data_IF_537139068375
#
_entry.id   IF_537139068375
#
_cell.length_a   1.000
_cell.length_b   1.000
_cell.length_c   1.000
_cell.angle_alpha   90.00
_cell.angle_beta   90.00
_cell.angle_gamma   90.00
#
_symmetry.space_group_name_H-M   'P 1'
#
loop_
_entity.id
_entity.type
_entity.pdbx_description
1 polymer ?
#
# COMPACT_ATOMS: atom_id res chain seq x y z
N UNK A 1 15.97 22.61 12.30
CA UNK A 1 16.86 21.59 11.07
C UNK A 1 17.03 22.15 10.25
N UNK A 2 18.10 22.06 9.81
CA UNK A 2 18.66 23.16 8.82
C UNK A 2 18.90 22.01 7.47
N UNK A 3 18.14 22.36 6.57
CA UNK A 3 17.81 21.90 5.25
C UNK A 3 19.57 21.93 4.62
N UNK A 4 20.01 20.88 4.07
CA UNK A 4 21.52 21.43 3.31
C UNK A 4 20.86 22.11 2.03
N UNK A 5 22.06 23.01 1.99
CA UNK A 5 21.85 24.05 1.06
C UNK A 5 21.83 24.20 -0.52
N UNK A 6 21.82 22.48 -0.74
CA UNK A 6 21.33 22.33 -2.17
C UNK A 6 19.53 22.04 -2.37
N UNK A 7 19.33 21.77 -0.95
CA UNK A 7 17.45 21.78 -1.31
C UNK A 7 16.52 22.66 -1.39
N UNK A 8 17.56 23.83 -0.92
CA UNK A 8 16.49 25.10 -0.66
C UNK A 8 16.77 25.70 -2.27
N UNK A 9 17.75 25.47 -3.13
CA UNK A 9 17.60 26.20 -4.42
C UNK A 9 16.90 24.90 -5.30
N UNK A 10 16.79 23.93 -5.20
CA UNK A 10 15.82 23.21 -6.20
C UNK A 10 14.51 23.55 -5.79
N UNK A 11 13.58 23.42 -4.41
CA UNK A 11 12.97 24.19 -4.19
C UNK A 11 12.38 25.69 -4.77
N UNK A 12 13.44 26.45 -4.66
CA UNK A 12 13.10 27.66 -4.92
C UNK A 12 13.02 27.57 -6.16
N UNK A 13 14.13 26.79 -7.54
CA UNK A 13 14.23 27.04 -8.98
C UNK A 13 12.51 25.97 -9.07
N UNK A 14 11.87 25.32 -8.60
CA UNK A 14 10.76 24.77 -8.85
C UNK A 14 9.67 25.27 -8.76
N UNK A 15 9.67 26.59 -7.52
CA UNK A 15 8.71 27.18 -7.48
C UNK A 15 8.73 28.11 -8.05
N UNK A 16 9.98 28.92 -8.69
CA UNK A 16 10.39 29.78 -9.98
C UNK A 16 9.72 29.67 -11.24
N UNK A 17 9.54 28.48 -11.52
CA UNK A 17 8.73 27.77 -12.68
C UNK A 17 7.57 27.73 -12.72
N UNK A 18 7.13 27.70 -11.22
CA UNK A 18 5.27 27.33 -11.25
C UNK A 18 4.57 28.35 -10.49
N UNK A 19 5.68 29.70 -11.14
CA UNK A 19 5.09 30.77 -9.88
C UNK A 19 4.15 31.42 -11.37
N UNK A 20 4.14 31.58 -12.48
CA UNK A 20 2.93 31.83 -13.32
C UNK A 20 1.72 31.24 -13.87
N UNK A 21 2.02 30.09 -13.39
CA UNK A 21 0.78 28.79 -13.48
C UNK A 21 -0.04 28.93 -12.55
N UNK A 22 0.63 29.10 -11.01
CA UNK A 22 -0.19 29.27 -10.19
C UNK A 22 -1.09 30.98 -10.18
N UNK A 23 -0.03 31.91 -10.19
CA UNK A 23 -0.68 33.12 -11.00
C UNK A 23 -2.20 32.77 -11.40
N UNK A 24 -2.07 32.42 -12.51
CA UNK A 24 -3.04 31.76 -13.14
C UNK A 24 -3.93 31.31 -12.63
N UNK A 25 -4.21 30.65 -11.84
CA UNK A 25 -5.22 29.62 -11.14
C UNK A 25 -5.47 30.37 -10.27
N UNK A 26 -4.47 31.21 -9.47
CA UNK A 26 -5.32 32.66 -8.42
C UNK A 26 -6.24 33.47 -9.06
N UNK A 27 -5.55 34.00 -10.28
CA UNK A 27 -6.83 34.64 -10.89
C UNK A 27 -8.02 33.98 -11.57
N UNK A 28 -7.99 32.89 -11.77
CA UNK A 28 -8.97 31.76 -12.45
C UNK A 28 -9.80 31.45 -11.64
N UNK A 29 -9.83 30.78 -10.70
CA UNK A 29 -10.37 29.47 -9.88
C UNK A 29 -10.40 29.69 -8.60
N UNK A 30 -11.42 29.38 -7.79
CA UNK A 30 -11.57 29.21 -6.46
C UNK A 30 -10.53 29.13 -5.42
N UNK A 31 -10.04 29.35 -3.87
CA UNK A 31 -9.32 29.38 -3.20
C UNK A 31 -8.55 27.80 -3.30
N UNK A 32 -9.45 26.95 -3.37
CA UNK A 32 -9.42 25.13 -3.28
C UNK A 32 -8.36 24.73 -4.48
N UNK A 33 -8.96 24.90 -5.48
CA UNK A 33 -8.00 25.19 -6.80
C UNK A 33 -6.79 25.33 -6.31
N UNK A 34 -6.72 26.58 -6.02
CA UNK A 34 -5.30 27.33 -5.58
C UNK A 34 -4.46 26.37 -5.33
N UNK A 35 -4.66 26.03 -3.60
CA UNK A 35 -4.71 25.07 -2.72
C UNK A 35 -4.01 24.10 -2.98
N UNK A 36 -5.24 23.15 -3.91
CA UNK A 36 -4.76 22.07 -4.60
C UNK A 36 -3.45 22.02 -5.66
N UNK A 37 -3.24 23.01 -6.39
CA UNK A 37 -2.06 23.41 -7.35
C UNK A 37 -1.20 23.71 -6.79
N UNK A 38 -1.03 24.19 -5.56
CA UNK A 38 0.08 24.66 -4.73
C UNK A 38 0.40 23.24 -3.62
N UNK A 39 -0.23 22.35 -3.18
CA UNK A 39 0.06 21.43 -2.82
C UNK A 39 0.74 20.25 -4.02
N UNK A 40 0.17 19.49 -4.87
CA UNK A 40 0.68 19.57 -6.04
C UNK A 40 2.36 19.87 -6.41
N UNK A 41 2.02 21.29 -6.46
CA UNK A 41 3.73 21.95 -6.50
C UNK A 41 4.57 21.86 -5.14
N UNK A 42 3.95 21.18 -4.38
CA UNK A 42 4.64 21.30 -3.07
C UNK A 42 5.05 19.38 -2.71
N UNK A 43 4.20 18.91 -3.27
CA UNK A 43 4.51 17.38 -3.41
C UNK A 43 5.88 16.64 -3.33
N UNK A 44 6.13 15.89 -2.94
CA UNK A 44 7.29 14.59 -2.89
C UNK A 44 7.11 14.07 -4.57
N UNK A 45 7.98 14.47 -4.99
CA UNK A 45 8.14 13.39 -6.65
C UNK A 45 8.03 11.67 -5.96
N UNK A 46 7.59 11.14 -6.76
CA UNK A 46 7.16 9.26 -6.58
C UNK A 46 8.81 8.89 -6.57
N UNK A 47 8.50 8.46 -5.24
CA UNK A 47 10.02 7.96 -4.66
C UNK A 47 9.82 6.24 -4.98
N UNK A 48 10.19 5.91 -6.70
CA UNK A 48 9.90 4.37 -6.85
C UNK A 48 10.78 3.48 -5.83
N UNK A 49 10.29 2.81 -4.88
CA UNK A 49 11.62 1.55 -4.52
C UNK A 49 11.99 0.68 -5.38
N UNK A 50 13.18 0.15 -4.78
CA UNK A 50 13.39 -1.04 -5.20
C UNK A 50 12.37 -2.05 -6.06
N UNK A 51 12.55 -2.55 -7.05
CA UNK A 51 11.85 -3.60 -7.71
C UNK A 51 11.47 -5.17 -6.61
N UNK A 52 10.10 -5.67 -6.39
CA UNK A 52 10.10 -6.68 -5.26
C UNK A 52 11.31 -7.93 -6.03
N UNK A 53 11.37 -8.30 -4.78
CA UNK A 53 12.93 -9.84 -5.45
C UNK A 53 11.67 -11.05 -5.72
N UNK A 54 10.78 -11.16 -5.52
CA UNK A 54 9.53 -11.89 -5.75
C UNK A 54 8.32 -11.87 -6.08
N UNK A 55 7.94 -12.47 -6.99
CA UNK A 55 6.73 -12.23 -7.95
C UNK A 55 5.88 -12.60 -7.43
N UNK A 56 4.42 -12.44 -7.59
CA UNK A 56 3.28 -12.82 -6.71
C UNK A 56 2.94 -13.92 -7.27
N UNK A 57 2.72 -14.58 -7.83
CA UNK A 57 3.13 -16.02 -8.07
C UNK A 57 3.93 -16.95 -7.24
N UNK A 58 5.26 -17.02 -6.60
CA UNK A 58 6.04 -17.37 -5.45
C UNK A 58 5.42 -17.07 -3.73
N UNK A 59 4.94 -15.91 -4.11
CA UNK A 59 4.29 -15.58 -2.82
C UNK A 59 3.05 -16.22 -2.50
N UNK A 60 2.06 -16.43 -3.32
CA UNK A 60 0.44 -16.85 -3.12
C UNK A 60 0.81 -18.68 -3.08
N UNK A 61 1.88 -19.45 -3.46
CA UNK A 61 2.20 -20.20 -3.55
C UNK A 61 3.12 -20.84 -1.82
N UNK A 62 3.82 -20.29 -1.34
CA UNK A 62 4.07 -20.00 0.11
C UNK A 62 2.81 -19.77 1.01
N UNK A 63 2.00 -19.03 0.90
CA UNK A 63 0.83 -18.49 1.51
C UNK A 63 0.02 -19.47 1.46
N UNK A 64 -0.22 -20.62 0.51
CA UNK A 64 -0.91 -21.56 -0.25
C UNK A 64 -0.40 -22.72 0.68
N UNK A 65 0.92 -22.69 1.25
CA UNK A 65 1.67 -24.03 2.06
C UNK A 65 1.45 -23.82 3.19
N UNK A 66 1.94 -22.27 3.52
CA UNK A 66 1.12 -22.32 5.40
C UNK A 66 -0.06 -22.34 5.80
N UNK A 67 -1.26 -22.57 4.83
CA UNK A 67 -2.39 -22.94 5.00
C UNK A 67 -2.41 -24.74 5.15
N UNK A 68 -1.27 -25.37 4.79
CA UNK A 68 -1.39 -26.51 5.04
C UNK A 68 -0.81 -26.77 6.67
N UNK A 69 -1.01 -28.58 6.57
CA UNK A 69 -0.67 -28.75 8.15
C UNK A 69 0.62 -29.09 7.64
N UNK A 70 1.86 -29.00 8.54
CA UNK A 70 3.32 -29.37 8.25
C UNK A 70 3.08 -30.64 8.42
N UNK A 71 2.17 -31.69 9.21
CA UNK A 71 2.31 -33.13 9.10
C UNK A 71 2.63 -33.65 7.45
N UNK A 72 1.57 -33.21 6.91
CA UNK A 72 1.86 -33.07 5.80
C UNK A 72 2.73 -32.93 5.45
N UNK A 73 3.71 -32.29 5.26
CA UNK A 73 5.09 -32.37 4.57
C UNK A 73 6.34 -33.28 5.46
N UNK A 74 5.79 -33.91 6.02
CA UNK A 74 6.59 -34.80 7.29
C UNK A 74 7.60 -34.26 8.43
N UNK A 75 7.35 -32.94 8.44
CA UNK A 75 7.56 -32.04 9.71
C UNK A 75 6.90 -32.46 11.17
N UNK A 76 7.61 -32.80 11.92
CA UNK A 76 7.17 -32.75 13.49
C UNK A 76 6.85 -31.36 14.53
N UNK A 77 6.18 -30.74 13.56
CA UNK A 77 5.96 -29.23 14.31
C UNK A 77 4.67 -29.35 13.89
N UNK A 78 4.02 -28.53 14.99
CA UNK A 78 2.35 -28.00 15.02
C UNK A 78 2.09 -26.87 14.11
N UNK A 79 2.91 -25.88 14.19
CA UNK A 79 2.55 -25.06 13.43
C UNK A 79 3.72 -24.56 12.32
N UNK A 80 3.65 -23.74 10.92
CA UNK A 80 4.74 -23.11 10.96
C UNK A 80 5.45 -21.68 11.21
N UNK A 81 6.92 -22.01 11.19
CA UNK A 81 7.36 -21.47 10.84
C UNK A 81 7.98 -20.19 9.88
N UNK A 82 8.58 -19.33 9.89
CA UNK A 82 9.06 -18.68 8.63
C UNK A 82 10.38 -19.16 8.17
N UNK A 83 11.16 -19.61 9.22
CA UNK A 83 12.23 -20.66 8.81
C UNK A 83 11.73 -22.06 8.01
N UNK A 84 10.45 -22.65 8.96
CA UNK A 84 10.45 -24.06 8.37
C UNK A 84 9.76 -23.55 6.74
N UNK A 85 8.83 -22.75 6.51
CA UNK A 85 8.48 -22.30 5.30
C UNK A 85 9.57 -21.71 4.34
N UNK A 86 10.33 -21.25 4.62
CA UNK A 86 11.24 -20.94 3.55
C UNK A 86 12.01 -22.45 2.95
N UNK A 87 12.76 -22.96 3.80
CA UNK A 87 13.06 -24.06 3.53
C UNK A 87 11.71 -25.27 3.32
N UNK A 88 10.94 -25.24 3.51
CA UNK A 88 10.21 -25.94 2.17
C UNK A 88 9.83 -25.71 0.57
N UNK A 89 9.74 -24.33 1.07
CA UNK A 89 9.40 -23.56 -0.34
C UNK A 89 10.54 -23.78 -1.20
N UNK A 90 11.88 -23.55 -1.08
CA UNK A 90 12.96 -24.09 -1.51
C UNK A 90 12.98 -25.91 -2.00
N UNK A 91 12.57 -26.30 -0.79
CA UNK A 91 12.71 -28.11 -1.38
C UNK A 91 11.81 -28.05 -2.48
N UNK A 92 10.39 -27.48 -1.85
CA UNK A 92 8.90 -28.03 -3.73
C UNK A 92 9.36 -27.24 -4.80
N UNK A 93 10.52 -26.77 -4.67
CA UNK A 93 10.97 -25.59 -6.35
C UNK A 93 10.09 -24.45 -6.42
N UNK A 94 9.36 -24.19 -5.23
CA UNK A 94 8.57 -22.50 -5.74
C UNK A 94 9.81 -21.22 -5.58
N UNK A 95 10.51 -21.28 -5.25
CA UNK A 95 11.72 -20.54 -4.66
C UNK A 95 12.69 -20.98 -5.63
N UNK A 96 13.92 -20.27 -5.88
CA UNK A 96 15.81 -20.78 -5.79
C UNK A 96 15.98 -20.55 -4.62
N UNK A 97 15.88 -19.27 -4.25
CA UNK A 97 16.28 -18.55 -2.56
C UNK A 97 15.75 -17.80 -1.92
N UNK A 98 15.19 -18.09 -0.71
CA UNK A 98 13.95 -17.25 0.03
C UNK A 98 14.95 -17.52 1.46
N UNK A 99 15.17 -15.94 1.83
CA UNK A 99 15.21 -15.75 3.94
C UNK A 99 14.03 -15.60 4.44
N UNK A 100 14.06 -16.24 5.48
CA UNK A 100 12.99 -16.39 6.55
C UNK A 100 12.02 -14.91 6.61
N UNK A 101 12.74 -14.20 6.49
CA UNK A 101 12.26 -12.47 6.69
C UNK A 101 11.14 -12.10 5.78
N UNK A 102 11.20 -12.18 4.26
CA UNK A 102 10.23 -12.17 3.43
C UNK A 102 8.87 -12.97 3.64
N UNK A 103 9.16 -14.21 3.99
CA UNK A 103 8.01 -15.25 4.62
C UNK A 103 7.23 -14.86 5.76
N UNK A 104 8.19 -14.29 7.01
CA UNK A 104 7.59 -13.77 7.90
C UNK A 104 6.46 -12.84 7.55
N UNK A 105 7.27 -11.07 7.07
CA UNK A 105 6.52 -10.27 6.33
C UNK A 105 5.01 -10.51 5.73
N UNK A 106 5.20 -11.29 5.07
CA UNK A 106 3.97 -12.14 3.49
C UNK A 106 3.05 -12.80 4.70
N UNK A 107 3.57 -13.58 5.90
CA UNK A 107 2.75 -13.97 6.73
C UNK A 107 1.69 -12.77 7.66
N UNK A 108 2.53 -11.68 8.25
CA UNK A 108 1.77 -10.37 8.49
C UNK A 108 1.07 -9.77 8.06
N UNK A 109 1.50 -9.71 6.57
CA UNK A 109 0.42 -8.95 5.62
C UNK A 109 -0.96 -9.88 5.13
N UNK A 110 -0.86 -11.11 4.98
CA UNK A 110 -2.30 -11.79 5.07
C UNK A 110 -2.94 -12.04 6.28
N UNK A 111 -2.73 -11.98 7.22
CA UNK A 111 -2.97 -12.66 8.71
C UNK A 111 -3.36 -10.51 9.54
N UNK A 112 -3.67 -9.59 8.56
CA UNK A 112 -3.98 -8.17 9.02
C UNK A 112 -5.66 -8.31 9.11
N UNK A 113 -5.62 -7.99 10.74
CA UNK A 113 -7.02 -8.21 11.05
C UNK A 113 -8.04 -6.91 9.87
N UNK A 114 -9.41 -7.48 10.22
CA UNK A 114 -10.21 -6.36 9.10
C UNK A 114 -10.12 -5.25 9.71
N UNK A 115 -10.32 -4.86 11.01
CA UNK A 115 -9.98 -3.36 11.65
C UNK A 115 -8.51 -2.71 11.67
N UNK A 116 -7.86 -3.37 11.08
CA UNK A 116 -6.29 -2.85 10.82
C UNK A 116 -6.02 -2.25 9.51
N UNK A 117 -6.70 -2.93 8.06
CA UNK A 117 -7.47 -2.99 7.30
C UNK A 117 -8.44 -1.34 7.00
N UNK A 118 -7.97 -0.30 6.55
CA UNK A 118 -8.70 0.65 6.58
C UNK A 118 -9.63 0.97 5.36
N UNK A 119 -10.37 -0.34 4.56
CA UNK A 119 -10.79 -1.02 4.26
C UNK A 119 -12.25 -0.19 3.55
N UNK A 120 -13.00 0.19 4.45
CA UNK A 120 -14.07 0.44 5.13
C UNK A 120 -14.06 2.10 4.83
N UNK A 121 -12.50 2.44 5.18
CA UNK A 121 -12.84 4.09 4.45
C UNK A 121 -12.73 4.52 3.23
N UNK A 122 -12.51 3.35 2.25
CA UNK A 122 -12.05 3.52 1.03
C UNK A 122 -13.16 2.55 0.04
N UNK A 123 -14.07 2.33 0.33
CA UNK A 123 -15.26 1.49 -0.17
C UNK A 123 -15.55 2.48 -1.37
N UNK A 124 -15.99 1.65 -2.75
CA UNK A 124 -16.53 2.62 -3.52
C UNK A 124 -18.21 3.11 -2.97
N UNK A 125 -18.26 4.13 -2.12
CA UNK A 125 -19.10 4.58 -1.63
C UNK A 125 -20.00 4.74 -3.07
N UNK A 126 -21.14 4.64 -3.27
CA UNK A 126 -21.75 4.54 -4.63
C UNK A 126 -22.07 6.15 -5.06
N UNK A 127 -21.87 6.34 -5.98
CA UNK A 127 -21.25 7.61 -6.65
C UNK A 127 -22.52 8.18 -6.60
N UNK A 128 -23.82 7.74 -6.00
CA UNK A 128 -24.66 8.24 -6.01
C UNK A 128 -25.71 8.70 -4.41
N UNK A 129 -25.62 9.43 -3.89
CA UNK A 129 -25.91 9.81 -2.93
C UNK A 129 -27.22 9.28 -2.14
N UNK A 130 -27.99 9.44 -2.83
CA UNK A 130 -29.59 8.89 -2.88
C UNK A 130 -30.07 7.55 -2.96
N UNK A 131 -28.94 7.01 -3.12
CA UNK A 131 -29.31 5.39 -3.24
C UNK A 131 -28.87 5.15 -2.06
N UNK A 132 -27.75 5.70 -1.06
CA UNK A 132 -27.36 5.12 -0.20
C UNK A 132 -28.53 5.62 1.14
N UNK A 133 -28.48 6.85 0.87
CA UNK A 133 -29.67 7.48 1.73
C UNK A 133 -31.30 6.99 1.95
N UNK A 134 -31.55 6.07 0.79
CA UNK A 134 -32.47 5.45 0.52
C UNK A 134 -32.63 4.23 1.04
N UNK A 135 -31.42 3.68 1.29
CA UNK A 135 -31.07 2.32 2.21
C UNK A 135 -30.59 2.52 3.80
N UNK A 136 -30.20 3.53 3.49
CA UNK A 136 -29.58 4.12 4.80
C UNK A 136 -31.23 4.08 5.99
N UNK A 137 -32.09 4.90 5.01
CA UNK A 137 -33.51 4.72 5.49
C UNK A 137 -34.28 3.24 5.63
N UNK A 138 -34.21 2.40 4.60
CA UNK A 138 -34.61 1.16 5.30
C UNK A 138 -34.26 0.62 6.30
N UNK A 139 -33.41 0.72 6.81
CA UNK A 139 -32.12 -0.33 7.68
C UNK A 139 -32.63 0.62 8.94
N UNK A 140 -32.55 1.54 8.99
CA UNK A 140 -33.84 2.85 10.38
C UNK A 140 -34.79 2.25 10.78
N UNK A 141 -35.81 1.98 9.15
CA UNK A 141 -36.91 1.45 9.66
C UNK A 141 -37.14 0.64 9.92
N UNK A 142 -36.25 -0.86 10.66
CA UNK A 142 -36.59 -2.00 11.15
C UNK A 142 -36.07 -1.69 12.84
#
# INVERSE_FOLDING_TARGET
MILPRGNTRLWRDRWAAAASRLALVEAEAADRALLAAIQAELADAPRPGGPPQFTAEPVCQVLALAGAAPAASGRPVSHWTPTELADEAIKRGLVAEISPRPVGRWLAEAERPPHRVRDWLTTDRPADPDRFDAEVRRVCAT
#
